data_IF_315902390296
#
_entry.id   IF_315902390296
#
_cell.length_a   1.000
_cell.length_b   1.000
_cell.length_c   1.000
_cell.angle_alpha   90.00
_cell.angle_beta   90.00
_cell.angle_gamma   90.00
#
_symmetry.space_group_name_H-M   'P 1'
#
loop_
_entity.id
_entity.type
_entity.pdbx_description
1 polymer ?
#
# COMPACT_ATOMS: atom_id res chain seq x y z
N UNK A 1 59.28 -12.81 53.22
CA UNK A 1 58.17 -13.36 53.38
C UNK A 1 57.48 -11.75 53.21
N UNK A 2 56.71 -12.03 52.69
CA UNK A 2 55.39 -10.70 52.23
C UNK A 2 55.93 -9.18 52.15
N UNK A 3 56.62 -8.41 51.14
CA UNK A 3 55.98 -7.08 50.66
C UNK A 3 54.79 -7.08 50.59
N UNK A 4 53.83 -5.54 51.51
CA UNK A 4 53.15 -4.77 51.33
C UNK A 4 53.64 -3.67 49.69
N UNK A 5 52.77 -3.44 49.37
CA UNK A 5 52.52 -2.11 48.39
C UNK A 5 51.21 -1.88 48.41
N UNK A 6 51.00 -0.20 48.43
CA UNK A 6 50.02 0.51 48.88
C UNK A 6 49.07 0.77 47.32
N UNK A 7 48.10 1.07 47.51
CA UNK A 7 46.80 1.44 46.42
C UNK A 7 46.89 2.62 46.47
N UNK A 8 47.35 3.15 45.12
CA UNK A 8 47.15 4.46 44.77
C UNK A 8 46.33 4.89 43.04
N UNK A 9 45.63 5.42 43.08
CA UNK A 9 44.71 6.21 42.18
C UNK A 9 44.00 5.20 41.54
N UNK A 10 42.29 5.73 41.59
CA UNK A 10 41.60 7.08 41.13
C UNK A 10 41.69 6.69 39.33
N UNK A 11 40.90 5.63 38.92
CA UNK A 11 40.31 6.20 37.55
C UNK A 11 38.85 6.18 37.14
N UNK A 12 38.19 7.52 37.55
CA UNK A 12 36.57 7.64 36.86
C UNK A 12 36.93 6.98 35.24
N UNK A 13 35.73 6.35 34.35
CA UNK A 13 35.55 6.43 33.48
C UNK A 13 34.85 7.66 32.84
N UNK A 14 35.89 8.31 31.53
CA UNK A 14 35.37 9.35 31.01
C UNK A 14 34.49 8.49 29.88
N UNK A 15 33.15 9.29 29.55
CA UNK A 15 32.87 9.63 28.09
C UNK A 15 32.92 8.18 27.28
N UNK A 16 31.44 7.68 26.96
CA UNK A 16 30.99 7.43 25.90
C UNK A 16 29.65 8.16 25.59
N UNK A 17 30.08 9.61 24.89
CA UNK A 17 28.76 9.82 24.55
C UNK A 17 28.22 9.40 22.89
N UNK A 18 27.96 8.34 22.71
CA UNK A 18 27.52 7.46 21.64
C UNK A 18 26.43 8.78 21.00
N UNK A 19 26.42 9.73 20.58
CA UNK A 19 25.53 10.57 19.52
C UNK A 19 25.43 9.14 18.44
N UNK A 20 24.37 8.93 18.85
CA UNK A 20 23.48 8.08 17.38
C UNK A 20 22.89 9.34 16.63
N UNK A 21 22.98 9.82 15.89
CA UNK A 21 22.61 10.64 14.92
C UNK A 21 21.84 10.10 14.21
N UNK A 22 20.18 10.40 14.08
CA UNK A 22 19.34 9.82 13.18
C UNK A 22 19.12 10.77 12.11
N UNK A 23 19.39 9.80 10.94
CA UNK A 23 18.56 11.19 9.71
C UNK A 23 17.18 11.55 9.95
N UNK A 24 17.42 12.70 9.85
CA UNK A 24 16.40 13.67 9.34
C UNK A 24 16.06 13.58 8.27
N UNK A 25 14.89 12.45 8.00
CA UNK A 25 14.17 12.30 6.92
C UNK A 25 13.04 13.70 6.36
N UNK A 26 14.03 14.52 5.51
CA UNK A 26 14.04 15.84 4.79
C UNK A 26 12.15 15.25 4.66
N UNK A 27 11.45 16.23 5.18
CA UNK A 27 9.90 16.45 4.75
C UNK A 27 9.91 17.18 3.64
N UNK A 28 9.48 16.93 2.81
CA UNK A 28 9.33 18.08 1.23
C UNK A 28 7.87 17.90 1.76
N UNK A 29 7.31 19.34 2.17
CA UNK A 29 6.41 19.98 2.24
C UNK A 29 6.73 20.99 0.68
N UNK A 30 5.89 20.19 -0.30
CA UNK A 30 5.16 21.03 -1.59
C UNK A 30 4.04 22.13 -0.59
N UNK A 31 4.91 23.27 -0.79
CA UNK A 31 4.11 24.36 -0.74
C UNK A 31 3.07 24.51 -2.12
N UNK A 32 1.96 24.35 -2.17
CA UNK A 32 0.98 24.34 -3.17
C UNK A 32 0.40 26.08 -3.41
N UNK A 33 1.23 26.73 -4.16
CA UNK A 33 0.99 27.82 -4.37
C UNK A 33 -0.41 28.09 -5.25
N UNK A 34 -1.82 27.25 -5.12
CA UNK A 34 -2.78 27.57 -5.48
C UNK A 34 -4.20 28.35 -5.09
N UNK A 35 -4.22 29.54 -5.25
CA UNK A 35 -5.60 30.45 -4.52
C UNK A 35 -6.79 29.45 -4.85
N UNK A 36 -7.32 28.50 -3.78
CA UNK A 36 -8.62 27.99 -4.26
C UNK A 36 -9.59 29.37 -4.58
N UNK A 37 -10.63 29.71 -5.52
CA UNK A 37 -11.51 30.26 -5.82
C UNK A 37 -12.63 30.26 -4.87
N UNK A 38 -12.61 31.27 -3.94
CA UNK A 38 -13.55 31.04 -3.02
C UNK A 38 -15.05 31.50 -3.68
N UNK A 39 -15.51 30.40 -3.53
CA UNK A 39 -16.48 30.78 -4.12
C UNK A 39 -17.76 30.70 -2.95
N UNK A 40 -18.04 31.91 -2.44
CA UNK A 40 -19.20 32.46 -1.40
C UNK A 40 -20.29 32.21 -2.11
N UNK A 41 -21.07 31.18 -1.50
CA UNK A 41 -22.22 30.38 -2.49
C UNK A 41 -22.73 29.54 -1.61
N UNK A 42 -22.95 29.37 0.06
CA UNK A 42 -24.04 28.40 0.72
C UNK A 42 -23.84 26.90 0.33
N UNK A 43 -23.07 26.30 -0.33
CA UNK A 43 -23.05 24.53 -0.61
C UNK A 43 -21.59 24.41 -0.54
N UNK A 44 -20.67 24.35 0.74
CA UNK A 44 -19.25 24.09 1.04
C UNK A 44 -18.46 24.69 0.21
N UNK A 45 -17.15 24.70 0.80
CA UNK A 45 -16.00 24.77 0.50
C UNK A 45 -15.50 23.99 -0.94
N UNK A 46 -15.13 24.27 -1.85
CA UNK A 46 -14.92 23.36 -2.74
C UNK A 46 -12.87 23.85 -2.76
N UNK A 47 -11.82 22.67 -2.58
CA UNK A 47 -11.40 22.76 -2.76
C UNK A 47 -10.29 21.76 -4.02
N UNK A 48 -9.79 22.03 -5.04
CA UNK A 48 -9.32 21.51 -6.26
C UNK A 48 -7.78 21.25 -6.14
N UNK A 49 -7.25 19.96 -6.62
CA UNK A 49 -6.41 19.47 -6.37
C UNK A 49 -5.82 18.50 -7.70
N UNK A 50 -4.81 19.47 -8.80
CA UNK A 50 -4.94 19.46 -10.15
C UNK A 50 -4.07 19.01 -10.80
N UNK A 51 -2.73 18.69 -9.84
CA UNK A 51 -1.70 18.24 -9.85
C UNK A 51 -1.51 16.65 -9.87
N UNK A 52 -2.54 16.22 -9.90
CA UNK A 52 -2.73 14.30 -9.19
C UNK A 52 -2.93 13.67 -10.69
N UNK A 53 -2.57 13.12 -11.41
CA UNK A 53 -2.85 11.90 -12.74
C UNK A 53 -4.63 12.28 -12.47
N UNK A 54 -4.67 10.79 -13.63
CA UNK A 54 -6.33 10.91 -13.35
C UNK A 54 -6.64 10.05 -12.28
N UNK A 55 -7.66 10.46 -11.71
CA UNK A 55 -8.19 9.11 -10.44
C UNK A 55 -8.75 8.18 -11.07
N UNK A 56 -8.43 6.90 -11.07
CA UNK A 56 -9.57 5.58 -11.75
C UNK A 56 -10.39 5.33 -10.59
N UNK A 57 -9.67 5.46 -9.38
CA UNK A 57 -10.47 4.78 -8.28
C UNK A 57 -10.19 5.49 -6.93
N UNK A 58 -11.41 5.62 -5.74
CA UNK A 58 -11.45 6.63 -4.91
C UNK A 58 -11.67 5.36 -3.93
N UNK A 59 -11.08 5.65 -2.87
CA UNK A 59 -12.04 4.48 -1.65
C UNK A 59 -11.07 5.79 0.31
N UNK A 60 -12.26 5.44 0.72
CA UNK A 60 -12.50 6.16 1.55
C UNK A 60 -12.25 5.01 3.17
N UNK A 61 -10.89 4.91 3.69
CA UNK A 61 -11.02 4.73 5.27
C UNK A 61 -10.51 5.14 6.20
N UNK A 62 -11.60 5.11 7.31
CA UNK A 62 -11.32 6.17 8.30
C UNK A 62 -10.52 7.60 7.96
N UNK A 63 -9.57 8.34 8.53
CA UNK A 63 -9.23 9.56 7.69
C UNK A 63 -8.04 9.62 6.78
N UNK A 64 -8.13 8.16 6.20
CA UNK A 64 -7.41 8.08 4.96
C UNK A 64 -8.16 8.15 3.73
N UNK A 65 -7.81 8.64 2.44
CA UNK A 65 -8.50 8.90 1.05
C UNK A 65 -7.01 7.85 0.38
N UNK A 66 -7.53 6.75 -0.26
CA UNK A 66 -6.84 5.98 -0.99
C UNK A 66 -7.18 6.32 -2.42
N UNK A 67 -6.17 6.85 -3.28
CA UNK A 67 -6.43 7.28 -4.85
C UNK A 67 -5.52 6.36 -5.86
N UNK A 68 -6.52 5.82 -6.67
CA UNK A 68 -5.56 5.23 -7.71
C UNK A 68 -5.75 5.97 -8.74
N UNK A 69 -4.51 6.11 -9.53
CA UNK A 69 -4.02 6.97 -10.80
C UNK A 69 -3.40 6.40 -11.54
N UNK A 70 -3.25 6.77 -12.70
CA UNK A 70 -1.92 6.69 -13.75
C UNK A 70 -0.33 6.77 -13.33
N UNK A 71 -0.49 7.53 -12.62
CA UNK A 71 1.01 7.83 -11.72
C UNK A 71 1.38 7.38 -10.29
N UNK A 72 0.20 6.62 -10.01
CA UNK A 72 1.02 6.04 -8.69
C UNK A 72 -0.80 5.72 -8.20
N UNK A 73 -0.13 5.14 -6.74
CA UNK A 73 -1.18 5.24 -5.48
C UNK A 73 -0.77 6.27 -4.45
N UNK A 74 -2.37 7.43 -4.49
CA UNK A 74 -1.59 8.46 -3.63
C UNK A 74 -2.75 8.11 -2.05
N UNK A 75 -1.79 8.33 -1.20
CA UNK A 75 -2.70 8.72 0.39
C UNK A 75 -2.57 9.89 0.86
N UNK A 76 -3.97 10.25 0.76
CA UNK A 76 -4.40 11.42 1.61
C UNK A 76 -4.76 11.61 3.14
N UNK A 77 -4.15 12.11 3.73
CA UNK A 77 -4.93 12.03 5.28
C UNK A 77 -5.74 13.47 5.63
N UNK A 78 -7.14 13.21 6.26
CA UNK A 78 -7.95 14.18 6.56
C UNK A 78 -8.28 14.80 8.41
N UNK A 79 -8.11 15.61 8.64
CA UNK A 79 -8.24 17.07 8.10
C UNK A 79 -6.86 17.60 7.52
N UNK A 80 -6.09 16.94 7.27
CA UNK A 80 -4.27 17.31 6.89
C UNK A 80 -3.96 17.49 5.82
N UNK A 81 -5.16 17.43 4.52
CA UNK A 81 -4.33 17.65 3.40
C UNK A 81 -3.34 17.04 2.65
N UNK A 82 -2.73 16.70 3.49
CA UNK A 82 -1.20 15.78 3.41
C UNK A 82 -1.32 14.38 2.52
N UNK A 83 -0.53 14.71 1.25
CA UNK A 83 -0.51 13.70 0.54
C UNK A 83 0.97 13.25 0.58
N UNK A 84 0.47 11.88 0.29
CA UNK A 84 1.70 10.63 0.14
C UNK A 84 1.45 9.94 -1.22
N UNK A 85 2.83 9.97 -2.01
CA UNK A 85 2.61 9.09 -3.17
C UNK A 85 3.88 8.17 -3.70
N UNK A 86 3.23 7.01 -3.86
CA UNK A 86 3.38 5.35 -3.89
C UNK A 86 3.67 5.39 -5.33
N UNK A 87 4.69 5.13 -5.98
CA UNK A 87 5.68 4.59 -7.45
C UNK A 87 5.86 3.07 -6.93
N UNK A 88 6.70 2.75 -8.32
CA UNK A 88 7.32 1.45 -8.08
C UNK A 88 8.76 1.65 -7.44
N UNK A 89 9.59 3.33 -7.27
CA UNK A 89 10.50 3.11 -6.41
C UNK A 89 9.70 2.79 -4.83
N UNK A 90 8.57 3.31 -4.44
CA UNK A 90 8.20 2.98 -2.99
C UNK A 90 8.05 1.49 -2.67
N UNK A 91 7.88 0.85 -3.85
CA UNK A 91 7.48 -0.76 -3.37
C UNK A 91 6.39 -1.10 -4.20
N UNK A 92 5.82 -0.04 -5.02
CA UNK A 92 4.60 -0.33 -5.83
C UNK A 92 4.73 -1.62 -6.67
N UNK A 93 3.70 -2.31 -7.47
CA UNK A 93 4.52 -2.72 -8.18
C UNK A 93 4.35 -2.44 -9.87
N UNK A 94 3.63 -1.41 -10.01
CA UNK A 94 3.70 -0.65 -11.26
C UNK A 94 2.27 0.82 -11.38
N UNK A 95 2.85 2.08 -11.65
CA UNK A 95 2.77 3.24 -12.10
C UNK A 95 1.05 3.63 -12.16
N UNK A 96 0.95 2.60 -13.11
CA UNK A 96 -0.55 2.44 -13.94
C UNK A 96 -2.04 1.99 -12.78
N UNK A 97 -1.98 2.76 -11.70
CA UNK A 97 -3.13 1.70 -10.65
C UNK A 97 -4.53 2.17 -11.54
N UNK A 98 -5.29 0.76 -11.24
CA UNK A 98 -6.56 0.93 -11.78
C UNK A 98 -7.44 0.78 -10.78
N UNK A 99 -7.43 0.32 -9.52
CA UNK A 99 -8.29 -0.09 -8.67
C UNK A 99 -7.65 0.14 -6.87
N UNK A 100 -8.35 0.23 -6.29
CA UNK A 100 -7.98 0.19 -4.76
C UNK A 100 -9.08 -0.40 -3.97
N UNK A 101 -8.61 -1.07 -2.93
CA UNK A 101 -9.57 -1.37 -1.59
C UNK A 101 -9.05 -1.82 -0.88
N UNK A 102 -9.42 -1.97 0.74
CA UNK A 102 -8.86 -2.24 1.58
C UNK A 102 -9.94 -3.75 2.48
N UNK A 103 -8.95 -4.17 3.04
CA UNK A 103 -9.05 -5.49 3.79
C UNK A 103 -9.37 -5.15 5.09
N UNK A 104 -9.93 -6.42 5.91
CA UNK A 104 -10.30 -6.67 7.13
C UNK A 104 -9.11 -6.07 8.26
N UNK A 105 -8.18 -6.44 7.91
CA UNK A 105 -7.00 -6.08 8.10
C UNK A 105 -6.27 -4.93 8.39
N UNK A 106 -6.93 -4.24 7.36
CA UNK A 106 -6.58 -2.16 6.86
C UNK A 106 -5.41 -2.78 5.41
N UNK A 107 -5.37 -3.88 5.62
CA UNK A 107 -4.04 -4.60 4.36
C UNK A 107 -4.33 -3.37 3.13
N UNK A 108 -4.11 -2.67 2.20
CA UNK A 108 -4.73 -1.52 1.18
C UNK A 108 -3.84 -2.69 -0.23
N UNK A 109 -5.08 -2.81 -0.82
CA UNK A 109 -4.65 -3.52 -2.57
C UNK A 109 -4.90 -2.94 -3.44
N UNK A 110 -4.12 -2.83 -4.56
CA UNK A 110 -3.64 -1.67 -5.81
C UNK A 110 -3.76 -2.90 -6.61
N UNK A 111 -4.97 -3.05 -7.78
CA UNK A 111 -5.06 -3.28 -8.90
C UNK A 111 -3.75 -2.21 -10.02
N UNK A 112 -2.94 -3.04 -10.70
CA UNK A 112 -2.30 -2.30 -11.89
C UNK A 112 -2.90 -2.94 -13.28
N UNK A 113 -2.47 -1.87 -14.34
CA UNK A 113 -2.62 -2.14 -16.01
C UNK A 113 -1.71 -3.46 -16.49
N UNK A 114 -0.44 -3.29 -15.63
CA UNK A 114 0.07 -4.83 -16.05
C UNK A 114 1.02 -5.43 -15.14
N UNK A 115 1.19 -5.29 -14.01
CA UNK A 115 2.50 -5.52 -12.84
C UNK A 115 1.85 -5.91 -11.97
N UNK A 116 0.10 -6.74 -11.91
CA UNK A 116 -0.02 -7.26 -10.91
C UNK A 116 -0.95 -6.38 -9.94
N UNK A 117 -1.17 -7.24 -8.62
CA UNK A 117 -1.81 -6.92 -7.81
C UNK A 117 -0.51 -6.57 -6.73
N UNK A 118 -0.76 -5.31 -6.21
CA UNK A 118 0.06 -5.04 -4.74
C UNK A 118 -0.84 -4.73 -3.83
N UNK A 119 -0.21 -5.51 -2.56
CA UNK A 119 -0.51 -4.85 -1.00
C UNK A 119 0.28 -4.19 -0.46
N UNK A 120 -0.50 -3.84 0.53
CA UNK A 120 0.78 -3.13 1.28
C UNK A 120 0.41 -3.13 2.83
N UNK A 121 1.05 -3.38 3.17
CA UNK A 121 0.61 -4.04 4.84
C UNK A 121 0.23 -2.58 5.66
N UNK A 122 -0.58 -2.83 6.10
CA UNK A 122 -0.75 -1.52 7.08
C UNK A 122 0.15 -1.50 8.64
N UNK A 123 0.27 -2.55 9.09
CA UNK A 123 1.27 -2.67 10.37
C UNK A 123 2.78 -2.34 10.05
N UNK A 124 3.17 -2.22 9.20
CA UNK A 124 4.83 -1.95 9.02
C UNK A 124 5.39 -1.27 7.13
N UNK A 125 4.16 -1.47 6.59
CA UNK A 125 4.03 -0.67 5.09
C UNK A 125 4.62 -1.21 4.56
N UNK A 126 4.80 -2.52 4.18
CA UNK A 126 5.88 -3.58 3.62
C UNK A 126 4.62 -3.84 2.25
N UNK A 127 5.67 -4.10 1.72
CA UNK A 127 4.51 -4.21 -0.25
C UNK A 127 4.63 -6.00 -0.31
N UNK A 128 3.92 -6.73 -1.04
CA UNK A 128 4.01 -7.56 -1.83
C UNK A 128 3.07 -7.61 -2.84
N UNK A 129 3.97 -8.17 -3.96
CA UNK A 129 2.76 -8.27 -5.32
C UNK A 129 2.64 -9.71 -5.76
N UNK A 130 1.75 -9.50 -6.00
CA UNK A 130 0.92 -11.10 -6.85
C UNK A 130 0.98 -10.72 -8.20
N UNK A 131 1.35 -12.18 -9.21
CA UNK A 131 1.09 -12.34 -10.57
C UNK A 131 0.67 -13.55 -10.79
N UNK A 132 0.74 -14.21 -12.13
CA UNK A 132 0.43 -15.00 -12.33
C UNK A 132 1.20 -16.22 -11.66
N UNK A 133 1.90 -16.39 -11.18
CA UNK A 133 3.14 -17.27 -10.26
C UNK A 133 2.33 -17.30 -9.26
N UNK A 134 1.85 -16.31 -8.62
CA UNK A 134 0.61 -16.40 -6.83
C UNK A 134 -0.53 -16.96 -7.87
N UNK A 135 -1.00 -17.79 -9.08
CA UNK A 135 -2.35 -17.76 -9.37
C UNK A 135 -3.24 -16.77 -10.03
N UNK A 136 -2.63 -15.13 -9.92
CA UNK A 136 -3.42 -14.56 -10.92
C UNK A 136 -3.62 -14.95 -12.02
N UNK A 137 -4.97 -14.45 -12.26
CA UNK A 137 -5.18 -15.11 -13.97
C UNK A 137 -4.37 -13.95 -14.68
N UNK A 138 -4.20 -12.78 -14.44
CA UNK A 138 -3.73 -12.03 -15.51
C UNK A 138 -3.04 -10.73 -14.59
N UNK A 139 -1.36 -10.65 -15.17
CA UNK A 139 -0.99 -9.38 -14.35
C UNK A 139 -2.54 -7.97 -14.67
N UNK A 140 -2.63 -7.98 -15.31
CA UNK A 140 -3.59 -6.60 -16.13
C UNK A 140 -4.71 -6.25 -15.20
N UNK A 141 -4.97 -6.08 -14.02
CA UNK A 141 -6.11 -5.93 -12.99
C UNK A 141 -7.10 -4.59 -13.84
N UNK A 142 -7.88 -5.11 -14.09
CA UNK A 142 -9.32 -4.31 -13.94
C UNK A 142 -10.38 -3.35 -12.79
N UNK A 143 -10.22 -4.59 -11.81
CA UNK A 143 -11.07 -4.10 -10.48
C UNK A 143 -11.21 -5.19 -9.57
N UNK A 144 -11.10 -4.64 -8.62
CA UNK A 144 -10.97 -5.17 -7.04
C UNK A 144 -12.51 -5.04 -6.59
N UNK A 145 -12.83 -6.25 -5.80
CA UNK A 145 -14.00 -5.78 -4.93
C UNK A 145 -13.72 -6.82 -3.66
N UNK A 146 -14.18 -6.71 -2.29
CA UNK A 146 -13.64 -7.32 -0.67
C UNK A 146 -15.22 -7.54 -0.58
N UNK A 147 -15.85 -8.67 -0.31
CA UNK A 147 -16.83 -9.36 0.00
C UNK A 147 -16.12 -9.78 1.32
N UNK A 148 -16.36 -9.78 2.67
CA UNK A 148 -16.19 -10.19 3.57
C UNK A 148 -14.88 -10.99 3.73
N UNK A 149 -14.64 -12.36 3.31
CA UNK A 149 -13.41 -12.76 3.49
C UNK A 149 -12.82 -13.38 2.37
N UNK A 150 -13.09 -12.54 1.31
CA UNK A 150 -12.81 -13.12 -0.14
C UNK A 150 -12.54 -11.39 -0.85
N UNK A 151 -11.36 -11.64 -1.51
CA UNK A 151 -11.22 -10.25 -2.71
C UNK A 151 -11.70 -11.03 -3.72
N UNK A 152 -12.13 -10.08 -4.40
CA UNK A 152 -12.29 -10.61 -6.12
C UNK A 152 -11.61 -9.52 -7.25
N UNK A 153 -11.04 -10.21 -7.91
CA UNK A 153 -10.10 -9.43 -8.67
C UNK A 153 -10.39 -9.69 -10.26
N UNK A 154 -11.15 -8.64 -11.08
CA UNK A 154 -11.17 -8.36 -12.20
C UNK A 154 -10.03 -8.45 -12.86
N UNK A 155 -9.44 -9.26 -13.47
CA UNK A 155 -8.59 -8.95 -14.67
C UNK A 155 -9.20 -9.27 -16.34
N UNK A 156 -8.39 -8.84 -17.52
CA UNK A 156 -7.87 -9.16 -18.57
C UNK A 156 -8.88 -10.22 -19.52
N UNK A 157 -8.00 -11.22 -18.46
CA UNK A 157 -8.40 -12.41 -18.62
C UNK A 157 -9.06 -13.17 -17.64
N UNK A 158 -10.08 -12.64 -16.76
CA UNK A 158 -11.02 -13.73 -16.08
C UNK A 158 -11.10 -12.72 -14.48
N UNK A 159 -11.66 -13.75 -13.77
CA UNK A 159 -11.88 -13.45 -12.68
C UNK A 159 -10.83 -14.20 -12.19
N UNK A 160 -10.39 -13.54 -11.08
CA UNK A 160 -9.32 -14.39 -9.87
C UNK A 160 -9.97 -14.12 -8.49
N UNK A 161 -9.68 -14.94 -7.50
CA UNK A 161 -10.41 -15.32 -6.23
C UNK A 161 -9.56 -15.19 -5.21
N UNK A 162 -9.25 -14.18 -4.16
CA UNK A 162 -8.03 -14.97 -3.08
C UNK A 162 -9.12 -14.64 -1.58
N UNK A 163 -9.19 -15.97 -0.77
CA UNK A 163 -10.04 -16.23 0.00
C UNK A 163 -8.76 -16.29 1.33
N UNK A 164 -9.10 -15.58 2.16
CA UNK A 164 -8.05 -15.12 3.61
C UNK A 164 -8.75 -16.78 4.53
N UNK A 165 -8.10 -17.57 4.92
CA UNK A 165 -8.36 -18.06 6.25
C UNK A 165 -9.00 -19.78 5.57
N UNK A 166 -8.58 -19.69 4.47
CA UNK A 166 -8.79 -21.13 3.77
C UNK A 166 -7.42 -21.42 4.06
N UNK A 167 -7.33 -22.41 5.14
CA UNK A 167 -6.47 -23.39 5.68
C UNK A 167 -6.63 -24.27 4.37
N UNK A 168 -6.00 -24.45 3.00
CA UNK A 168 -5.79 -25.19 2.36
C UNK A 168 -4.69 -26.57 3.55
N UNK A 169 -6.12 -27.51 3.37
CA UNK A 169 -4.91 -28.65 3.98
C UNK A 169 -3.85 -28.77 3.69
N UNK A 170 -2.79 -28.76 4.57
CA UNK A 170 -1.34 -29.00 5.12
C UNK A 170 -0.71 -30.33 3.59
N UNK A 171 -1.31 -30.80 2.81
CA UNK A 171 -0.97 -31.45 1.89
C UNK A 171 -1.64 -31.44 0.28
N UNK A 172 -2.18 -30.34 0.01
CA UNK A 172 -2.10 -30.20 -1.25
C UNK A 172 -2.01 -28.76 -2.35
N UNK A 173 -0.72 -28.91 -2.74
CA UNK A 173 -0.64 -28.15 -3.90
C UNK A 173 -1.43 -27.50 -4.86
N UNK A 174 -2.86 -27.04 -4.39
CA UNK A 174 -4.22 -27.41 -5.51
C UNK A 174 -4.95 -25.93 -4.55
N UNK A 175 -4.22 -24.99 -5.80
CA UNK A 175 -5.69 -23.71 -6.01
C UNK A 175 -6.77 -24.07 -6.91
N UNK A 176 -8.06 -24.03 -6.48
CA UNK A 176 -8.64 -24.72 -7.18
C UNK A 176 -9.41 -23.51 -7.77
N UNK A 177 -9.34 -22.88 -9.17
CA UNK A 177 -9.68 -22.21 -10.20
C UNK A 177 -10.98 -22.97 -10.47
N UNK A 178 -12.23 -22.80 -10.63
CA UNK A 178 -13.40 -23.10 -11.04
C UNK A 178 -13.22 -23.14 -12.15
N UNK A 179 -13.16 -24.12 -13.12
CA UNK A 179 -13.28 -24.17 -14.72
C UNK A 179 -14.98 -24.34 -14.91
N UNK A 180 -15.10 -23.15 -14.34
CA UNK A 180 -17.11 -22.14 -14.53
C UNK A 180 -16.73 -21.61 -15.64
N UNK A 181 -16.31 -22.13 -16.98
CA UNK A 181 -16.92 -21.49 -18.19
C UNK A 181 -16.33 -22.18 -19.84
N UNK A 182 -16.19 -23.88 -19.15
CA UNK A 182 -16.33 -24.18 -20.74
C UNK A 182 -17.67 -24.66 -20.65
N UNK A 183 -18.51 -23.95 -21.55
CA UNK A 183 -19.50 -24.08 -22.62
C UNK A 183 -19.82 -25.00 -22.88
N UNK A 184 -20.40 -26.00 -22.65
CA UNK A 184 -20.67 -26.66 -23.91
C UNK A 184 -21.42 -26.64 -25.24
N UNK A 185 -20.75 -26.45 -26.33
CA UNK A 185 -21.59 -26.12 -27.66
C UNK A 185 -21.50 -28.17 -27.84
N UNK A 186 -23.64 -28.12 -27.64
CA UNK A 186 -23.69 -28.71 -28.22
C UNK A 186 -23.71 -28.77 -29.95
N UNK A 187 -23.18 -29.85 -30.90
CA UNK A 187 -23.73 -30.65 -32.29
C UNK A 187 -23.80 -32.05 -32.18
#
# INVERSE_FOLDING_TARGET
MKRTRPTHSDRLPMSYLQHHSRPAFLFFVCLIIGIPPSSHGGVGDWTAFTFIKDIRSILFDQDLVWLATSGGAVRVEIPGEQFTVFTNTEGLSGNDVTSVVVDRNRDVWFGTLGQGLARRRHDNGSWRTFTSLDGLASERITDLLIDQNTLWVGTDDGLSVFIWGRDVDEDRDTFIFSDAYRGSRGV
#
